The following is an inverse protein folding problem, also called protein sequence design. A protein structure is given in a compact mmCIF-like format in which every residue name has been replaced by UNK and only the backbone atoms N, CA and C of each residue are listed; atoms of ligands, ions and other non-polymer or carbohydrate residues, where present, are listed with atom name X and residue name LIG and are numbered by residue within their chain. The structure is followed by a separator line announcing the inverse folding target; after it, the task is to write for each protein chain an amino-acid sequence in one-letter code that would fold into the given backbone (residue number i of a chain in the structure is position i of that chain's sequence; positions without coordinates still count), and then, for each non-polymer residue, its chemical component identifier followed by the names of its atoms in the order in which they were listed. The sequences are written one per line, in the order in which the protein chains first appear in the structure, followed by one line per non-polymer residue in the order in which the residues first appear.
data_IF_195451303672
#
_entry.id   IF_195451303672
#
_cell.length_a   1.000
_cell.length_b   1.000
_cell.length_c   1.000
_cell.angle_alpha   90.00
_cell.angle_beta   90.00
_cell.angle_gamma   90.00
#
_symmetry.space_group_name_H-M   'P 1'
#
loop_
_entity.id
_entity.type
_entity.pdbx_description
1 polymer ?
#
# COMPACT_ATOMS: atom_id res chain seq x y z
N UNK A 1 9.22 -13.63 -12.85
CA UNK A 1 9.01 -12.11 -13.01
C UNK A 1 10.18 -11.66 -11.50
N UNK A 2 11.08 -10.97 -12.39
CA UNK A 2 12.27 -10.85 -11.71
C UNK A 2 12.16 -9.41 -10.87
N UNK A 3 12.43 -9.05 -9.45
CA UNK A 3 12.39 -7.43 -9.23
C UNK A 3 13.50 -7.14 -9.58
N UNK A 4 13.49 -5.75 -10.30
CA UNK A 4 14.60 -5.18 -10.61
C UNK A 4 15.17 -3.73 -9.74
N UNK A 5 14.10 -3.00 -10.10
CA UNK A 5 14.10 -1.34 -9.68
C UNK A 5 13.31 -1.02 -9.29
N UNK A 6 13.61 0.42 -8.40
CA UNK A 6 12.56 1.21 -7.82
C UNK A 6 12.62 2.37 -8.57
N UNK A 7 11.53 3.03 -8.33
CA UNK A 7 11.87 4.53 -9.64
C UNK A 7 10.59 5.08 -8.66
N UNK A 8 11.52 6.27 -7.98
CA UNK A 8 11.13 7.98 -7.69
C UNK A 8 10.18 8.90 -8.63
N UNK A 9 9.26 9.12 -8.80
CA UNK A 9 9.05 10.13 -9.62
C UNK A 9 9.95 11.30 -9.92
N UNK A 10 9.84 11.77 -11.09
CA UNK A 10 11.16 12.43 -11.76
C UNK A 10 12.58 11.94 -11.30
N UNK A 11 12.77 10.53 -10.41
CA UNK A 11 14.28 10.37 -10.65
C UNK A 11 14.49 9.28 -10.95
N UNK A 12 15.49 8.87 -11.53
CA UNK A 12 16.55 7.62 -12.56
C UNK A 12 15.87 6.31 -11.39
N UNK A 13 15.64 5.25 -12.49
CA UNK A 13 15.42 3.48 -11.39
C UNK A 13 16.87 3.45 -10.89
N UNK A 14 16.67 2.76 -9.50
CA UNK A 14 17.46 2.64 -8.65
C UNK A 14 17.16 0.52 -8.35
N UNK A 15 18.46 -0.08 -8.32
CA UNK A 15 18.10 -1.19 -7.85
C UNK A 15 18.16 -2.05 -6.80
N UNK A 16 17.05 -2.84 -6.63
CA UNK A 16 16.56 -3.10 -5.53
C UNK A 16 16.63 -4.86 -5.33
N UNK A 17 16.50 -5.33 -4.36
CA UNK A 17 17.06 -6.39 -3.64
C UNK A 17 15.69 -6.90 -3.15
N UNK A 18 15.68 -7.93 -3.34
CA UNK A 18 14.55 -8.75 -2.11
C UNK A 18 15.27 -9.28 -1.24
N UNK A 19 14.70 -9.23 -0.05
CA UNK A 19 15.22 -9.48 1.31
C UNK A 19 14.46 -10.72 1.92
N UNK A 20 13.14 -10.64 1.91
CA UNK A 20 12.07 -11.20 2.50
C UNK A 20 10.35 -11.44 1.65
N UNK A 21 9.59 -12.44 1.82
CA UNK A 21 8.69 -12.63 1.33
C UNK A 21 7.42 -13.28 2.33
N UNK A 22 6.52 -12.79 2.85
CA UNK A 22 5.46 -13.40 3.26
C UNK A 22 4.25 -13.65 2.15
N UNK A 23 3.90 -14.70 2.20
CA UNK A 23 2.94 -15.56 0.94
C UNK A 23 1.71 -14.80 1.39
N UNK A 24 1.64 -15.29 2.87
CA UNK A 24 0.40 -15.71 4.26
C UNK A 24 -0.45 -13.93 4.02
N UNK A 25 0.39 -12.98 4.53
CA UNK A 25 0.24 -11.74 4.66
C UNK A 25 0.46 -10.91 3.30
N UNK A 26 0.54 -11.11 1.95
CA UNK A 26 0.88 -10.63 0.63
C UNK A 26 1.69 -9.58 0.49
N UNK A 27 3.27 -9.91 1.43
CA UNK A 27 4.01 -8.84 1.60
C UNK A 27 5.32 -8.98 1.20
N UNK A 28 5.86 -8.45 0.38
CA UNK A 28 7.96 -8.60 0.27
C UNK A 28 8.47 -6.99 1.10
N UNK A 29 9.44 -7.20 1.56
CA UNK A 29 10.51 -6.76 1.83
C UNK A 29 11.56 -6.62 0.82
N UNK A 30 11.73 -5.40 0.51
CA UNK A 30 12.97 -5.22 -0.37
C UNK A 30 14.19 -4.28 0.23
N UNK A 31 15.19 -4.29 0.14
CA UNK A 31 16.88 -3.02 0.13
C UNK A 31 16.95 -2.08 -1.57
N UNK A 32 17.15 -1.02 -0.83
CA UNK A 32 17.67 -0.57 -2.14
C UNK A 32 18.69 1.52 -1.67
N UNK A 33 19.24 1.61 -2.67
CA UNK A 33 20.03 2.44 -1.88
C UNK A 33 19.36 3.97 -2.09
N UNK A 34 17.88 3.77 -2.75
CA UNK A 34 17.57 5.44 -2.47
C UNK A 34 17.09 5.75 -0.69
N UNK A 35 17.56 6.90 -0.91
CA UNK A 35 17.18 7.63 0.79
C UNK A 35 15.86 8.25 0.30
N UNK A 36 15.04 8.10 1.48
CA UNK A 36 13.86 9.12 2.26
C UNK A 36 14.29 10.20 2.65
N UNK A 37 13.53 11.18 3.03
CA UNK A 37 13.86 12.06 3.63
C UNK A 37 12.53 11.99 4.84
N UNK A 38 11.66 10.71 4.24
CA UNK A 38 10.34 11.29 5.41
C UNK A 38 10.32 9.51 5.59
N UNK A 39 9.86 9.28 6.87
CA UNK A 39 9.89 7.81 6.95
C UNK A 39 8.72 7.74 7.64
N UNK A 40 7.59 7.40 7.55
CA UNK A 40 6.26 6.92 7.90
C UNK A 40 6.00 6.11 8.87
N UNK A 41 5.04 7.07 10.00
CA UNK A 41 5.11 5.95 11.31
C UNK A 41 3.95 4.85 10.51
N UNK A 42 4.11 3.68 11.62
CA UNK A 42 3.18 2.19 11.56
C UNK A 42 2.76 2.40 12.42
N UNK A 43 1.28 3.04 12.45
CA UNK A 43 0.15 3.12 13.41
C UNK A 43 -0.99 2.02 13.68
N UNK A 44 -1.00 0.76 14.34
CA UNK A 44 -2.13 -0.11 14.24
C UNK A 44 -2.97 -0.13 14.89
N UNK A 45 -3.98 0.86 14.61
CA UNK A 45 -5.47 1.49 15.34
C UNK A 45 -6.20 2.24 14.23
N UNK A 46 -6.25 1.40 12.81
CA UNK A 46 -7.22 1.87 12.30
C UNK A 46 -8.96 1.69 12.92
N UNK A 47 -9.82 2.59 12.46
CA UNK A 47 -11.24 2.13 13.01
C UNK A 47 -12.34 2.70 11.73
N UNK A 48 -13.36 1.91 12.19
CA UNK A 48 -14.73 2.01 11.14
C UNK A 48 -14.54 3.73 11.11
N UNK A 49 -15.35 4.01 9.74
CA UNK A 49 -15.34 5.26 9.55
C UNK A 49 -14.45 6.41 9.71
N UNK A 50 -12.90 5.80 10.02
CA UNK A 50 -11.70 6.60 9.98
C UNK A 50 -11.47 6.77 8.19
N UNK A 51 -11.30 7.96 8.00
CA UNK A 51 -10.86 8.73 6.56
C UNK A 51 -9.74 8.15 6.81
N UNK A 52 -9.24 7.30 5.08
CA UNK A 52 -8.08 7.14 4.50
C UNK A 52 -7.45 7.44 3.27
N UNK A 53 -6.48 7.48 3.14
CA UNK A 53 -5.49 8.16 1.73
C UNK A 53 -4.75 7.08 1.12
N UNK A 54 -4.76 6.70 -0.14
CA UNK A 54 -4.12 5.81 -0.22
C UNK A 54 -2.93 6.49 -1.90
N UNK A 55 -1.95 6.30 -1.75
CA UNK A 55 -1.07 7.19 -2.76
C UNK A 55 -0.36 5.47 -3.29
N UNK A 56 -0.47 5.70 -4.98
CA UNK A 56 -0.30 4.43 -5.82
C UNK A 56 0.44 4.98 -7.21
N UNK A 57 0.59 4.02 -8.22
CA UNK A 57 1.20 4.03 -9.50
C UNK A 57 0.44 3.15 -10.51
N UNK A 58 -0.90 3.54 -10.34
CA UNK A 58 -1.83 3.17 -11.46
C UNK A 58 -1.30 2.94 -12.75
N UNK A 59 -1.64 1.98 -13.82
CA UNK A 59 -1.57 2.10 -15.10
C UNK A 59 -0.17 3.48 -15.78
N UNK A 60 1.04 2.97 -15.17
CA UNK A 60 1.77 3.67 -15.81
C UNK A 60 1.99 3.81 -17.28
N UNK A 61 1.56 3.52 -18.06
CA UNK A 61 1.69 3.52 -19.92
C UNK A 61 0.55 3.98 -20.19
N UNK A 62 -0.62 4.42 -19.07
CA UNK A 62 -1.58 5.58 -19.60
C UNK A 62 -1.98 6.85 -18.75
N UNK A 63 -1.41 6.95 -17.40
CA UNK A 63 -1.55 7.70 -16.39
C UNK A 63 -0.01 8.31 -16.10
N UNK A 64 -0.24 9.31 -15.62
CA UNK A 64 0.75 10.52 -14.97
C UNK A 64 1.77 9.67 -14.39
N UNK A 65 3.03 9.58 -14.85
CA UNK A 65 4.21 9.25 -13.73
C UNK A 65 4.81 9.85 -12.44
N UNK A 66 4.17 10.59 -12.14
CA UNK A 66 3.77 11.09 -10.51
C UNK A 66 2.89 10.37 -9.92
N UNK A 67 2.20 9.73 -10.26
CA UNK A 67 1.17 8.82 -8.99
C UNK A 67 -0.03 9.10 -8.96
N UNK A 68 -0.78 8.59 -8.11
CA UNK A 68 -2.12 8.83 -7.71
C UNK A 68 -2.51 8.87 -6.63
N UNK A 69 -3.27 9.91 -6.06
CA UNK A 69 -3.71 9.95 -4.58
C UNK A 69 -5.43 9.92 -4.71
N UNK A 70 -5.80 9.24 -4.00
CA UNK A 70 -7.45 8.75 -3.43
C UNK A 70 -7.63 8.76 -2.36
N UNK A 71 -9.16 9.10 -1.32
CA UNK A 71 -9.46 9.53 -0.70
C UNK A 71 -10.72 8.40 -0.47
N UNK A 72 -10.90 7.98 0.93
CA UNK A 72 -11.79 6.97 1.12
C UNK A 72 -12.18 6.82 2.77
N UNK A 73 -12.98 6.18 2.83
CA UNK A 73 -12.86 5.20 4.57
C UNK A 73 -12.54 4.55 4.89
N UNK A 74 -12.11 3.83 6.33
CA UNK A 74 -12.37 2.37 6.64
C UNK A 74 -14.11 1.83 6.09
N UNK A 75 -14.13 0.74 5.63
CA UNK A 75 -15.37 0.77 5.68
C UNK A 75 -15.71 -0.90 7.11
N UNK A 76 -15.16 -1.98 7.15
CA UNK A 76 -14.50 -3.06 7.92
C UNK A 76 -13.35 -3.70 8.24
N UNK A 77 -13.14 -3.61 9.22
CA UNK A 77 -12.13 -3.96 10.17
C UNK A 77 -11.89 -5.49 9.77
N UNK A 78 -12.04 -5.99 8.99
CA UNK A 78 -11.95 -7.66 8.59
C UNK A 78 -11.86 -7.59 6.87
N UNK A 79 -11.19 -8.93 6.24
CA UNK A 79 -11.39 -8.90 4.88
C UNK A 79 -12.64 -9.86 4.33
N UNK A 80 -12.11 -10.61 3.26
CA UNK A 80 -13.47 -11.68 3.10
C UNK A 80 -13.26 -12.98 4.13
N UNK A 81 -14.32 -13.29 4.28
CA UNK A 81 -14.27 -14.40 5.18
C UNK A 81 -13.93 -13.92 6.34
N UNK A 82 -14.05 -13.56 6.84
CA UNK A 82 -14.04 -12.52 8.42
C UNK A 82 -12.03 -12.69 8.37
N UNK A 83 -11.60 -12.63 7.40
CA UNK A 83 -9.88 -12.52 7.84
C UNK A 83 -9.36 -11.06 8.51
N UNK A 84 -9.46 -11.07 9.84
CA UNK A 84 -9.41 -10.37 10.82
C UNK A 84 -7.97 -9.51 10.15
N UNK A 85 -6.91 -10.01 9.41
CA UNK A 85 -5.40 -9.56 9.12
C UNK A 85 -5.29 -8.04 7.88
N UNK A 86 -6.85 -8.22 7.48
CA UNK A 86 -7.00 -7.37 6.46
C UNK A 86 -8.14 -5.84 6.79
N UNK A 87 -8.25 -4.83 6.46
CA UNK A 87 -8.72 -3.85 6.53
C UNK A 87 -9.94 -4.11 5.14
N UNK A 88 -11.02 -3.13 5.28
CA UNK A 88 -11.77 -3.31 4.04
C UNK A 88 -12.18 -1.47 4.22
N UNK A 89 -11.33 -1.12 2.41
CA UNK A 89 -12.18 0.54 2.37
C UNK A 89 -12.63 0.37 1.19
N UNK A 90 -12.88 1.79 1.48
CA UNK A 90 -14.15 2.60 0.28
C UNK A 90 -12.70 3.35 -1.00
N UNK A 91 -11.68 3.55 -0.56
CA UNK A 91 -10.68 4.43 -1.45
C UNK A 91 -10.90 3.86 -2.69
N UNK A 92 -10.67 4.21 -3.96
CA UNK A 92 -10.69 3.49 -5.09
C UNK A 92 -8.92 3.02 -4.85
N UNK A 93 -9.40 1.52 -5.06
CA UNK A 93 -7.93 0.81 -5.89
C UNK A 93 -8.24 0.37 -6.71
N UNK A 94 -6.56 0.60 -7.98
CA UNK A 94 -6.92 0.06 -9.34
C UNK A 94 -5.21 -0.73 -9.32
N UNK A 95 -4.95 -1.46 -10.67
CA UNK A 95 -3.66 -2.09 -10.64
C UNK A 95 -3.03 -1.34 -10.58
N UNK A 96 -1.94 -1.53 -10.00
CA UNK A 96 -0.62 0.00 -9.82
C UNK A 96 -0.77 0.31 -8.79
N UNK A 97 -1.57 0.29 -7.66
CA UNK A 97 -1.92 1.07 -6.13
C UNK A 97 -1.71 -0.25 -5.23
N UNK A 98 -1.36 -1.42 -5.53
CA UNK A 98 -0.94 -2.59 -4.93
C UNK A 98 0.67 -2.38 -4.54
N UNK A 99 0.67 -2.52 -2.66
CA UNK A 99 1.99 -2.16 -2.09
C UNK A 99 1.95 -0.89 -1.64
N UNK A 100 1.11 0.03 -2.53
CA UNK A 100 0.99 1.55 -2.10
C UNK A 100 0.40 1.62 -0.36
N UNK A 101 0.80 2.79 0.60
CA UNK A 101 0.32 2.80 1.84
C UNK A 101 -1.20 3.08 1.77
N UNK A 102 -1.74 3.01 3.13
CA UNK A 102 -3.10 3.51 3.53
C UNK A 102 -2.71 4.31 4.11
N UNK A 103 -3.08 5.50 4.17
CA UNK A 103 -2.62 6.33 5.23
C UNK A 103 -3.60 7.12 5.99
N UNK A 104 -3.36 7.54 7.25
CA UNK A 104 -4.58 8.54 7.85
C UNK A 104 -4.25 9.79 7.98
N UNK A 105 -5.38 10.96 8.49
CA UNK A 105 -5.20 12.41 8.04
C UNK A 105 -3.70 12.69 8.85
N UNK A 106 -3.51 12.04 9.61
CA UNK A 106 -1.60 12.35 10.13
C UNK A 106 -0.54 12.30 9.44
N UNK A 107 -0.67 11.31 8.33
CA UNK A 107 0.14 10.37 7.24
C UNK A 107 0.95 9.24 8.45
N UNK A 108 0.01 8.40 9.11
CA UNK A 108 0.83 7.18 9.49
C UNK A 108 0.07 6.42 8.33
N UNK A 109 0.83 4.81 8.34
CA UNK A 109 0.66 4.17 7.66
C UNK A 109 -0.58 3.24 8.74
N UNK A 110 -1.27 3.10 8.32
CA UNK A 110 -2.64 2.04 8.63
C UNK A 110 -2.62 0.96 7.93
N UNK A 111 -2.49 0.82 6.79
CA UNK A 111 -2.20 -0.44 5.99
C UNK A 111 -1.43 -0.52 4.86
N UNK A 112 -1.82 -1.36 3.95
CA UNK A 112 -0.89 -1.53 2.72
C UNK A 112 -1.79 -2.17 1.52
N UNK A 113 -1.74 -1.80 0.76
CA UNK A 113 -3.09 -1.83 -0.25
C UNK A 113 -2.96 -3.20 -0.75
N UNK A 114 -3.71 -4.11 -1.29
CA UNK A 114 -3.43 -5.03 -1.72
C UNK A 114 -4.27 -5.33 -2.86
N UNK A 115 -3.89 -5.29 -4.14
CA UNK A 115 -4.56 -5.65 -5.39
C UNK A 115 -5.49 -6.76 -5.74
N UNK A 116 -7.06 -6.11 -5.49
CA UNK A 116 -7.85 -6.97 -5.93
C UNK A 116 -7.64 -7.26 -7.83
N UNK A 117 -7.39 -8.73 -7.51
CA UNK A 117 -7.61 -9.33 -9.14
C UNK A 117 -8.66 -9.07 -9.33
N UNK A 118 -9.12 -8.38 -10.16
CA UNK A 118 -10.22 -8.10 -10.69
C UNK A 118 -11.12 -9.81 -11.06
N UNK A 119 -12.55 -9.38 -11.02
CA UNK A 119 -13.52 -9.95 -10.91
C UNK A 119 -13.57 -11.24 -11.01
N UNK A 120 -12.90 -11.87 -12.69
CA UNK A 120 -12.81 -12.89 -13.40
C UNK A 120 -12.19 -13.71 -12.60
N UNK A 121 -11.71 -14.08 -11.79
CA UNK A 121 -11.05 -15.26 -11.17
C UNK A 121 -11.62 -15.68 -9.80
N UNK A 122 -12.24 -14.47 -8.92
CA UNK A 122 -13.69 -15.03 -8.42
C UNK A 122 -14.84 -15.67 -8.95
N UNK A 123 -15.20 -14.75 -9.92
CA UNK A 123 -16.20 -15.02 -10.51
C UNK A 123 -15.87 -16.80 -11.41
N UNK A 124 -14.61 -16.92 -11.82
CA UNK A 124 -14.17 -18.27 -12.24
C UNK A 124 -14.33 -19.50 -11.21
N UNK A 125 -14.43 -19.13 -10.02
CA UNK A 125 -14.39 -20.40 -8.81
C UNK A 125 -16.00 -20.32 -8.08
N UNK A 126 -16.88 -19.68 -9.20
CA UNK A 126 -18.57 -19.73 -8.84
C UNK A 126 -18.48 -19.09 -7.68
N UNK A 127 -17.76 -18.28 -7.06
CA UNK A 127 -18.14 -17.33 -5.95
C UNK A 127 -19.07 -15.84 -6.63
N UNK A 128 -19.94 -15.37 -5.48
CA UNK A 128 -20.89 -14.57 -6.26
C UNK A 128 -19.99 -13.07 -6.30
N UNK A 129 -19.59 -11.93 -7.76
CA UNK A 129 -19.01 -10.97 -7.48
C UNK A 129 -19.04 -10.44 -6.34
N UNK A 130 -17.96 -9.18 -6.11
CA UNK A 130 -17.64 -8.63 -5.21
C UNK A 130 -17.91 -7.20 -5.23
N UNK A 131 -18.64 -6.89 -4.25
CA UNK A 131 -19.21 -5.51 -4.69
C UNK A 131 -18.26 -4.15 -5.19
N UNK A 132 -18.77 -3.64 -6.06
CA UNK A 132 -18.01 -2.81 -7.13
C UNK A 132 -17.59 -1.95 -6.16
N UNK A 133 -16.42 -1.81 -5.15
CA UNK A 133 -16.03 -0.40 -4.38
C UNK A 133 -15.62 -1.21 -2.87
N UNK A 134 -15.45 -2.81 -2.60
CA UNK A 134 -14.81 -3.58 -1.84
C UNK A 134 -13.02 -3.43 -2.17
N UNK A 135 -12.31 -2.53 -1.38
CA UNK A 135 -11.32 -3.09 -1.72
C UNK A 135 -10.43 -2.85 -0.13
N UNK A 136 -9.49 -3.66 -0.22
CA UNK A 136 -8.46 -4.20 0.25
C UNK A 136 -7.63 -4.00 0.83
N UNK A 137 -6.76 -3.72 2.10
CA UNK A 137 -5.00 -3.78 2.58
C UNK A 137 -5.00 -4.93 3.94
N UNK A 138 -3.89 -4.59 3.90
CA UNK A 138 -3.16 -5.46 4.70
C UNK A 138 -2.73 -4.74 6.24
N UNK A 139 -3.35 -5.07 7.26
CA UNK A 139 -3.35 -4.19 8.33
C UNK A 139 -1.67 -3.80 8.40
N UNK A 140 -1.63 -2.96 8.98
CA UNK A 140 -0.11 -2.05 9.40
C UNK A 140 0.93 -2.65 10.79
N UNK A 141 -0.20 -3.21 11.65
CA UNK A 141 0.41 -4.56 12.90
C UNK A 141 0.87 -5.75 12.00
N UNK A 142 0.40 -6.16 10.56
CA UNK A 142 0.93 -7.30 10.20
C UNK A 142 2.28 -6.86 9.40
N UNK A 143 2.66 -5.55 8.66
CA UNK A 143 3.49 -5.07 8.14
C UNK A 143 4.41 -4.69 9.21
N UNK A 144 4.25 -3.92 10.71
CA UNK A 144 5.07 -4.05 11.37
C UNK A 144 5.52 -5.27 11.73
N UNK A 145 5.19 -6.49 12.05
CA UNK A 145 5.16 -7.45 12.65
C UNK A 145 6.34 -8.33 11.63
N UNK A 146 6.05 -8.08 10.21
CA UNK A 146 6.84 -8.42 9.42
C UNK A 146 7.83 -7.83 9.30
N UNK A 147 8.09 -6.37 9.37
CA UNK A 147 9.25 -6.13 9.38
C UNK A 147 10.30 -6.33 10.68
N UNK A 148 9.72 -6.50 11.59
CA UNK A 148 10.52 -6.93 13.08
C UNK A 148 11.22 -8.09 12.94
N UNK A 149 10.04 -8.91 12.06
CA UNK A 149 10.43 -10.41 12.12
C UNK A 149 11.94 -10.59 11.28
N UNK A 150 11.87 -9.79 10.58
CA UNK A 150 13.05 -9.05 9.72
C UNK A 150 14.39 -8.52 10.33
N UNK A 151 14.28 -8.05 11.31
CA UNK A 151 15.21 -7.04 12.20
C UNK A 151 14.85 -5.85 11.97
N UNK A 152 13.94 -5.12 11.27
CA UNK A 152 13.54 -3.76 11.14
C UNK A 152 12.51 -3.02 12.00
N UNK A 153 13.21 -2.07 12.55
CA UNK A 153 12.23 -1.60 13.71
C UNK A 153 11.63 -0.53 13.43
N UNK A 154 10.00 -0.75 12.75
CA UNK A 154 9.24 0.33 11.98
C UNK A 154 9.23 1.59 12.75
N UNK A 155 9.11 2.67 12.58
CA UNK A 155 9.24 4.13 12.68
C UNK A 155 7.59 4.46 13.43
N UNK A 156 7.32 4.63 15.04
CA UNK A 156 6.50 5.00 15.34
C UNK A 156 5.67 6.30 15.48
N UNK A 157 6.85 7.05 15.34
CA UNK A 157 7.08 8.64 15.85
C UNK A 157 5.21 9.24 14.88
N UNK A 158 4.76 8.96 15.32
CA UNK A 158 3.01 9.94 15.25
C UNK A 158 3.52 11.77 15.34
N UNK A 159 2.73 12.43 13.96
CA UNK A 159 2.55 13.81 13.80
C UNK A 159 1.52 13.99 14.76
N UNK A 160 1.92 15.35 15.60
CA UNK A 160 0.93 15.59 16.68
C UNK A 160 -0.12 16.33 15.81
N UNK A 161 -0.33 16.37 15.13
CA UNK A 161 -1.43 17.59 14.45
C UNK A 161 -1.73 16.89 12.54
N UNK A 162 -3.10 16.11 12.49
CA UNK A 162 -3.51 16.09 10.75
C UNK A 162 -3.24 16.96 10.05
N UNK A 163 -2.55 16.58 8.28
CA UNK A 163 -2.10 17.51 8.11
C UNK A 163 -3.51 17.86 6.60
N UNK A 164 -3.51 18.84 6.02
CA UNK A 164 -4.16 19.38 5.03
C UNK A 164 -4.27 18.04 3.85
N UNK A 165 -5.08 18.08 2.75
CA UNK A 165 -5.62 16.56 2.10
C UNK A 165 -4.03 17.16 1.34
N UNK A 166 -3.89 18.19 0.79
CA UNK A 166 -2.94 18.04 -0.44
C UNK A 166 -1.51 17.69 0.00
N UNK A 167 -1.01 18.27 1.71
CA UNK A 167 0.26 18.44 2.13
C UNK A 167 0.02 16.84 2.19
N UNK A 168 -0.94 16.12 2.30
CA UNK A 168 -0.66 14.46 2.95
C UNK A 168 -0.26 13.72 1.22
N UNK A 169 -0.64 14.19 -0.18
CA UNK A 169 -0.30 13.67 -0.88
C UNK A 169 0.91 13.86 -1.42
N UNK A 170 1.58 15.39 -0.92
CA UNK A 170 3.11 15.25 -1.40
C UNK A 170 3.76 14.83 -0.23
N UNK A 171 3.32 14.83 1.12
CA UNK A 171 4.03 13.98 1.69
C UNK A 171 3.63 12.09 1.33
N UNK A 172 2.87 11.71 1.42
CA UNK A 172 2.44 10.39 -0.03
C UNK A 172 3.68 9.47 -0.49
N UNK A 173 3.91 11.21 -1.45
CA UNK A 173 4.96 11.16 -2.40
C UNK A 173 6.19 11.06 -2.11
N UNK A 174 7.04 11.24 -1.25
CA UNK A 174 8.31 11.66 -0.55
C UNK A 174 8.98 9.63 -0.35
N UNK A 175 7.77 9.25 0.10
CA UNK A 175 8.49 7.79 0.46
C UNK A 175 7.73 6.87 0.03
N UNK A 176 6.26 7.00 -0.93
CA UNK A 176 6.15 5.79 -2.08
C UNK A 176 7.30 6.11 -3.18
N UNK A 177 7.70 4.93 -3.73
CA UNK A 177 8.35 4.36 -4.71
C UNK A 177 7.58 2.98 -5.87
N UNK A 178 7.85 3.24 -7.02
CA UNK A 178 6.87 2.56 -8.03
C UNK A 178 8.23 0.96 -7.95
N UNK A 179 7.52 -0.19 -7.91
CA UNK A 179 8.52 -1.02 -8.53
C UNK A 179 8.21 -1.48 -9.54
N UNK A 180 9.09 -2.12 -9.80
CA UNK A 180 9.71 -2.47 -11.35
C UNK A 180 9.92 -3.92 -11.78
N UNK A 181 9.64 -4.55 -12.66
CA UNK A 181 9.67 -6.21 -12.69
C UNK A 181 9.93 -6.42 -13.82
N UNK A 182 11.13 -7.66 -14.18
CA UNK A 182 10.89 -7.75 -15.73
C UNK A 182 9.88 -8.99 -15.44
N UNK A 183 9.20 -8.42 -16.46
CA UNK A 183 8.41 -9.87 -17.27
C UNK A 183 8.97 -10.73 -17.84
N UNK A 184 8.81 -12.05 -17.31
CA UNK A 184 9.52 -13.17 -18.86
C UNK A 184 8.97 -13.09 -19.94
N UNK A 185 9.39 -12.83 -20.96
CA UNK A 185 9.55 -13.16 -22.33
C UNK A 185 8.85 -14.24 -22.72
#
# INVERSE_FOLDING_TARGET
MRLRNLVRPGSPAVPARLIAVDPANDLALLQTSLRTRELPAFVPRARIGQGVYVYGFPLTQRLASTGNFTTGGVSAMAGIGDDTSRLQISAPVQPGNSGGPVLDQNGNVVGVVVAVLSTTKEEKAGERPLPQNANFAIKSAAAATFLEANGIEPNTKVRPKPLETTALADLAREFTVRVECDLPH
#
